data_IF_405483945415
#
_entry.id   IF_405483945415
#
_cell.length_a   1.000
_cell.length_b   1.000
_cell.length_c   1.000
_cell.angle_alpha   90.00
_cell.angle_beta   90.00
_cell.angle_gamma   90.00
#
_symmetry.space_group_name_H-M   'P 1'
#
loop_
_entity.id
_entity.type
_entity.pdbx_description
1 polymer ?
#
# COMPACT_ATOMS: atom_id res chain seq x y z
N UNK A 1 3.37 7.09 14.87
CA UNK A 1 4.68 6.95 13.08
C UNK A 1 5.05 7.91 13.44
N UNK A 2 6.22 8.32 12.78
CA UNK A 2 7.20 9.79 12.59
C UNK A 2 6.61 10.11 11.43
N UNK A 3 7.03 11.04 11.05
CA UNK A 3 7.05 11.76 9.25
C UNK A 3 8.06 11.12 8.31
N UNK A 4 8.92 10.53 8.75
CA UNK A 4 9.94 9.96 7.68
C UNK A 4 9.79 8.69 8.15
N UNK A 5 8.59 7.91 8.97
CA UNK A 5 7.76 6.63 8.53
C UNK A 5 6.83 6.50 7.97
N UNK A 6 5.73 7.43 8.39
CA UNK A 6 4.90 7.77 7.17
C UNK A 6 5.31 8.27 5.59
N UNK A 7 6.20 9.50 5.51
CA UNK A 7 6.99 9.23 3.67
C UNK A 7 7.16 7.68 3.61
N UNK A 8 7.79 6.98 4.47
CA UNK A 8 8.15 6.13 3.58
C UNK A 8 7.41 5.06 3.63
N UNK A 9 6.44 4.79 4.49
CA UNK A 9 5.31 3.41 4.23
C UNK A 9 4.42 4.33 2.80
N UNK A 10 4.03 5.80 2.65
CA UNK A 10 3.61 5.68 1.50
C UNK A 10 4.11 5.76 0.10
N UNK A 11 5.35 6.01 -0.18
CA UNK A 11 6.01 5.81 -1.09
C UNK A 11 6.14 4.27 -1.49
N UNK A 12 5.99 3.53 0.03
CA UNK A 12 6.04 2.24 -0.42
C UNK A 12 4.42 1.28 -0.60
N UNK A 13 3.24 1.68 -0.33
CA UNK A 13 2.10 1.87 -1.17
C UNK A 13 1.80 2.75 -2.25
N UNK A 14 2.23 3.73 -2.10
CA UNK A 14 2.52 3.77 -3.96
C UNK A 14 2.74 3.05 -5.04
N UNK A 15 4.32 2.70 -4.60
CA UNK A 15 5.02 1.65 -5.22
C UNK A 15 4.06 0.15 -5.68
N UNK A 16 3.05 -0.47 -4.30
CA UNK A 16 2.33 -1.52 -4.24
C UNK A 16 1.30 -1.44 -5.24
N UNK A 17 0.62 -0.39 -5.14
CA UNK A 17 -0.65 0.58 -5.67
C UNK A 17 -0.24 0.16 -7.52
N UNK A 18 0.73 1.18 -7.71
CA UNK A 18 1.07 0.81 -8.92
C UNK A 18 1.39 -0.45 -9.57
N UNK A 19 2.47 -1.13 -8.91
CA UNK A 19 2.16 -2.80 -9.33
C UNK A 19 0.84 -3.64 -9.44
N UNK A 20 -0.27 -3.05 -8.57
CA UNK A 20 -1.16 -3.96 -8.78
C UNK A 20 -2.61 -3.54 -9.71
N UNK A 21 -2.38 -1.99 -9.99
CA UNK A 21 -3.48 -1.42 -10.51
C UNK A 21 -3.06 -0.39 -11.90
N UNK A 22 -1.41 -0.21 -11.50
CA UNK A 22 -1.25 0.89 -12.57
C UNK A 22 -0.92 2.52 -11.72
N UNK A 23 -0.63 3.21 -12.74
CA UNK A 23 -0.96 4.84 -11.88
C UNK A 23 -1.85 5.48 -11.60
N UNK A 24 -3.24 5.18 -12.51
CA UNK A 24 -4.27 5.65 -12.28
C UNK A 24 -4.68 6.03 -10.79
N UNK A 25 -4.37 5.22 -10.06
CA UNK A 25 -4.85 5.39 -8.38
C UNK A 25 -4.28 5.82 -7.16
N UNK A 26 -3.11 5.88 -7.51
CA UNK A 26 -1.78 6.46 -6.98
C UNK A 26 -2.29 7.95 -6.04
N UNK A 27 -2.60 8.82 -6.98
CA UNK A 27 -3.37 9.51 -6.01
C UNK A 27 -4.15 9.53 -4.95
N UNK A 28 -5.16 8.16 -4.89
CA UNK A 28 -5.83 8.10 -3.70
C UNK A 28 -5.19 7.68 -2.81
N UNK A 29 -4.16 7.58 -2.69
CA UNK A 29 -2.98 7.46 -1.41
C UNK A 29 -2.27 8.64 -0.26
N UNK A 30 -3.40 9.10 0.46
CA UNK A 30 -3.82 10.19 1.27
C UNK A 30 -2.79 9.59 2.40
N UNK A 31 -2.68 10.96 3.53
CA UNK A 31 -1.80 10.81 4.50
C UNK A 31 -3.06 9.64 5.88
N UNK A 32 -4.62 10.27 4.81
CA UNK A 32 -5.60 9.58 6.22
C UNK A 32 -5.44 8.11 6.27
N UNK A 33 -5.21 7.39 4.89
CA UNK A 33 -5.01 5.96 4.78
C UNK A 33 -3.99 4.92 5.44
N UNK A 34 -3.31 5.88 6.08
CA UNK A 34 -1.81 5.68 6.08
C UNK A 34 -1.98 4.66 7.80
N UNK A 35 -2.86 5.30 8.63
CA UNK A 35 -3.05 4.80 9.86
C UNK A 35 -3.99 3.71 9.67
N UNK A 36 -5.12 3.76 8.79
CA UNK A 36 -5.99 2.96 8.96
C UNK A 36 -5.33 1.52 8.03
N UNK A 37 -4.37 1.38 7.56
CA UNK A 37 -3.83 0.24 6.88
C UNK A 37 -2.55 -0.19 7.32
N UNK A 38 -1.87 0.23 8.30
CA UNK A 38 -0.70 0.40 8.49
C UNK A 38 -0.34 -1.21 8.92
N UNK A 39 -1.24 -1.68 9.90
CA UNK A 39 -1.44 -3.51 10.64
C UNK A 39 -1.35 -4.18 9.81
N UNK A 40 -2.31 -4.01 8.62
CA UNK A 40 -3.08 -4.92 7.52
C UNK A 40 -1.72 -4.97 6.47
N UNK A 41 -0.84 -3.57 6.58
CA UNK A 41 0.03 -4.06 5.66
C UNK A 41 1.40 -4.54 6.27
N UNK A 42 1.66 -4.21 7.62
CA UNK A 42 2.60 -5.29 8.57
C UNK A 42 2.09 -6.77 8.31
N UNK A 43 0.83 -6.95 8.74
CA UNK A 43 0.56 -8.83 8.45
C UNK A 43 0.83 -9.02 7.17
N UNK A 44 0.38 -8.30 5.89
CA UNK A 44 0.77 -8.78 4.31
C UNK A 44 2.05 -9.22 4.11
N UNK A 45 2.80 -7.77 4.85
CA UNK A 45 4.49 -7.92 4.51
C UNK A 45 5.17 -9.25 4.62
N UNK A 46 4.75 -9.46 6.40
CA UNK A 46 5.61 -10.95 7.02
C UNK A 46 6.89 -10.45 6.80
N UNK A 47 7.52 -9.38 6.74
CA UNK A 47 8.57 -9.17 6.83
C UNK A 47 9.66 -8.59 5.52
N UNK A 48 8.62 -9.48 4.20
CA UNK A 48 9.86 -9.05 3.27
C UNK A 48 9.08 -7.83 2.23
N UNK A 49 9.29 -6.89 2.53
CA UNK A 49 8.62 -5.85 1.58
C UNK A 49 9.09 -6.21 0.59
N UNK A 50 10.45 -6.25 -0.20
CA UNK A 50 10.95 -5.94 -1.53
C UNK A 50 10.21 -7.41 -2.42
N UNK A 51 9.73 -8.42 -1.92
CA UNK A 51 9.25 -9.50 -2.68
C UNK A 51 7.92 -8.93 -3.50
N UNK A 52 7.64 -9.18 -4.60
CA UNK A 52 6.78 -9.00 -5.98
C UNK A 52 5.27 -9.78 -5.11
N UNK A 53 5.43 -10.52 -4.63
CA UNK A 53 4.18 -11.20 -4.14
C UNK A 53 3.69 -10.76 -2.96
N UNK A 54 4.51 -9.95 -2.07
CA UNK A 54 4.07 -9.41 -1.26
C UNK A 54 3.71 -7.38 -1.26
N UNK A 55 4.39 -6.91 -2.48
CA UNK A 55 3.79 -6.17 -2.94
C UNK A 55 2.51 -6.38 -3.84
N UNK A 56 2.32 -7.41 -4.59
CA UNK A 56 0.91 -7.64 -4.80
C UNK A 56 -0.24 -7.89 -3.45
N UNK A 57 0.14 -9.07 -2.42
CA UNK A 57 -0.81 -8.77 -1.58
C UNK A 57 -0.81 -7.52 -1.06
N UNK A 58 -0.11 -6.52 -0.74
CA UNK A 58 -0.29 -4.95 0.17
C UNK A 58 -1.24 -4.47 -1.02
N UNK A 59 -0.81 -4.86 -2.63
CA UNK A 59 -1.69 -3.68 -3.65
C UNK A 59 -3.27 -3.89 -3.48
N UNK A 60 -3.40 -5.50 -3.13
CA UNK A 60 -4.95 -5.86 -2.99
C UNK A 60 -5.42 -5.17 -1.53
N UNK A 61 -4.55 -5.50 -0.58
CA UNK A 61 -5.27 -4.70 1.11
C UNK A 61 -5.45 -3.12 0.42
N UNK A 62 -5.05 -2.59 -0.44
CA UNK A 62 -5.31 -1.31 -0.90
C UNK A 62 -6.45 -1.00 -1.69
N UNK A 63 -6.74 -1.95 -2.64
CA UNK A 63 -7.49 -1.39 -3.47
C UNK A 63 -9.08 -2.17 -3.16
N UNK A 64 -9.50 -2.94 -1.71
CA UNK A 64 -10.10 -3.24 -0.97
C UNK A 64 -9.98 -2.10 -0.04
N UNK A 65 -9.69 -1.26 0.88
CA UNK A 65 -9.85 0.17 1.35
C UNK A 65 -9.87 1.28 0.24
N UNK A 66 -9.60 1.33 -0.52
CA UNK A 66 -10.35 2.54 -1.68
C UNK A 66 -11.16 1.98 -2.51
N UNK A 67 -11.44 1.23 -2.66
CA UNK A 67 -13.05 0.44 -3.08
C UNK A 67 -12.20 0.60 -4.61
N UNK A 68 -11.18 -0.11 -4.88
CA UNK A 68 -10.81 0.29 -6.46
C UNK A 68 -10.78 -1.41 -6.83
N UNK A 69 -11.58 -1.70 -8.22
CA UNK A 69 -11.33 -2.87 -8.55
C UNK A 69 -10.25 -3.70 -9.23
N UNK A 70 -9.67 -4.58 -8.77
CA UNK A 70 -8.64 -5.26 -9.79
C UNK A 70 -8.80 -5.69 -10.79
N UNK A 71 -8.05 -5.37 -11.78
CA UNK A 71 -8.00 -6.11 -13.18
C UNK A 71 -8.25 -7.39 -12.99
#
# INVERSE_FOLDING_TARGET
MTDAEKQSLREYLVSSLQFAVGNDYVHLVADSILDDVADDIAAAADEDYNSDDVRMAVGRVLCSRLKVEMP
#
